data_IF_044172005805
#
_entry.id   IF_044172005805
#
_cell.length_a   1.000
_cell.length_b   1.000
_cell.length_c   1.000
_cell.angle_alpha   90.00
_cell.angle_beta   90.00
_cell.angle_gamma   90.00
#
_symmetry.space_group_name_H-M   'P 1'
#
loop_
_entity.id
_entity.type
_entity.pdbx_description
1 polymer ?
#
# COMPACT_ATOMS: atom_id res chain seq x y z
N UNK A 1 -3.69 -2.15 -12.65
CA UNK A 1 -3.95 -2.81 -11.40
C UNK A 1 -3.83 -4.33 -12.61
N UNK A 2 -2.98 -5.33 -12.32
CA UNK A 2 -3.13 -6.32 -12.96
C UNK A 2 -4.17 -7.32 -11.74
N UNK A 3 -4.79 -8.22 -12.34
CA UNK A 3 -5.43 -9.23 -11.50
C UNK A 3 -4.89 -9.83 -10.00
N UNK A 4 -4.15 -10.58 -10.66
CA UNK A 4 -2.94 -11.50 -10.06
C UNK A 4 -1.95 -10.87 -8.93
N UNK A 5 -1.80 -9.95 -9.83
CA UNK A 5 -0.99 -8.77 -8.70
C UNK A 5 -2.05 -8.68 -7.26
N UNK A 6 -2.94 -7.72 -7.49
CA UNK A 6 -3.99 -7.78 -6.54
C UNK A 6 -4.76 -8.47 -5.72
N UNK A 7 -4.70 -9.91 -6.19
CA UNK A 7 -5.09 -11.34 -5.73
C UNK A 7 -3.86 -11.71 -4.63
N UNK A 8 -2.62 -11.73 -5.19
CA UNK A 8 -1.19 -11.98 -3.70
C UNK A 8 -1.36 -11.18 -2.92
N UNK A 9 -2.00 -9.92 -3.30
CA UNK A 9 -1.96 -8.77 -2.09
C UNK A 9 -3.57 -8.90 -1.27
N UNK A 10 -4.39 -9.09 -1.52
CA UNK A 10 -5.83 -9.60 -0.77
C UNK A 10 -5.63 -10.34 -0.08
N UNK A 11 -5.02 -11.17 -0.75
CA UNK A 11 -4.80 -12.97 0.04
C UNK A 11 -4.04 -12.62 1.09
N UNK A 12 -2.30 -11.91 1.11
CA UNK A 12 -1.56 -11.94 2.08
C UNK A 12 -2.64 -11.00 3.03
N UNK A 13 -3.13 -9.45 2.79
CA UNK A 13 -3.65 -8.49 3.53
C UNK A 13 -5.25 -9.84 4.60
N UNK A 14 -5.75 -10.37 3.68
CA UNK A 14 -6.70 -11.55 4.89
C UNK A 14 -6.41 -11.92 5.82
N UNK A 15 -4.84 -12.81 5.26
CA UNK A 15 -4.19 -13.71 6.58
C UNK A 15 -4.07 -12.83 8.14
N UNK A 16 -3.97 -11.61 8.12
CA UNK A 16 -3.53 -10.57 8.94
C UNK A 16 -4.64 -9.74 10.02
N UNK A 17 -5.64 -10.43 8.90
CA UNK A 17 -6.95 -9.18 9.55
C UNK A 17 -7.79 -10.46 10.59
N UNK A 18 -8.03 -10.48 11.65
CA UNK A 18 -8.67 -10.84 12.33
C UNK A 18 -10.15 -10.45 12.88
N UNK A 19 -11.41 -10.89 12.22
CA UNK A 19 -12.55 -10.32 11.80
C UNK A 19 -13.07 -10.24 13.39
N UNK A 20 -12.80 -10.70 14.66
CA UNK A 20 -13.10 -10.72 16.33
C UNK A 20 -12.86 -9.39 16.15
N UNK A 21 -12.36 -8.52 16.06
CA UNK A 21 -11.25 -7.19 16.46
C UNK A 21 -11.03 -6.56 15.33
N UNK A 22 -12.42 -6.18 14.21
CA UNK A 22 -12.57 -5.93 13.22
C UNK A 22 -13.02 -4.00 13.35
N UNK A 23 -13.76 -4.35 14.21
CA UNK A 23 -14.19 -2.68 14.77
C UNK A 23 -12.90 -1.94 15.78
N UNK A 24 -11.97 -2.61 16.02
CA UNK A 24 -10.80 -2.51 16.69
C UNK A 24 -9.41 -1.76 15.60
N UNK A 25 -9.71 -2.34 14.56
CA UNK A 25 -8.72 -2.69 13.38
C UNK A 25 -8.56 -1.49 12.58
N UNK A 26 -6.96 -0.81 12.41
CA UNK A 26 -7.36 0.14 11.17
C UNK A 26 -5.87 -0.49 10.19
N UNK A 27 -6.27 -1.12 8.84
CA UNK A 27 -5.59 -1.02 7.73
C UNK A 27 -5.10 0.51 7.24
N UNK A 28 -3.74 0.34 7.57
CA UNK A 28 -3.16 1.04 6.47
C UNK A 28 -2.15 1.07 5.21
N UNK A 29 -2.72 1.59 4.16
CA UNK A 29 -1.63 1.41 2.99
C UNK A 29 -1.07 2.03 3.32
N UNK A 30 0.68 2.10 3.39
CA UNK A 30 2.05 2.81 3.47
C UNK A 30 2.23 2.47 1.81
N UNK A 31 2.21 3.31 1.18
CA UNK A 31 3.22 3.83 -0.29
C UNK A 31 4.34 4.70 0.15
N UNK A 32 5.06 4.72 -0.56
CA UNK A 32 6.45 5.87 -0.71
C UNK A 32 6.32 7.17 -1.72
N UNK A 33 6.55 7.84 -0.32
CA UNK A 33 5.95 8.99 -0.81
C UNK A 33 6.31 9.68 -2.14
N UNK A 34 5.85 10.96 -2.52
CA UNK A 34 6.50 11.43 -3.70
C UNK A 34 6.66 13.44 -3.20
N UNK A 35 7.37 13.80 -4.02
CA UNK A 35 7.02 15.61 -3.92
C UNK A 35 6.10 15.66 -4.48
N UNK A 36 4.98 16.73 -3.94
CA UNK A 36 3.89 17.34 -4.59
C UNK A 36 3.73 17.76 -5.90
N UNK A 37 4.88 18.50 -6.28
CA UNK A 37 5.18 19.26 -7.81
C UNK A 37 5.28 18.05 -8.66
N UNK A 38 5.60 16.64 -8.28
CA UNK A 38 6.02 15.57 -9.58
C UNK A 38 4.64 15.81 -10.09
N UNK A 39 3.80 15.06 -8.60
CA UNK A 39 1.86 14.76 -9.70
C UNK A 39 1.30 15.87 -10.55
N UNK A 40 2.03 17.36 -9.15
CA UNK A 40 1.52 18.34 -10.25
C UNK A 40 2.28 18.37 -11.62
N UNK A 41 2.85 17.97 -12.31
CA UNK A 41 3.60 18.38 -13.53
C UNK A 41 2.93 16.70 -13.88
N UNK A 42 2.01 15.94 -13.65
CA UNK A 42 1.37 15.22 -14.50
C UNK A 42 2.25 13.44 -14.07
N UNK A 43 2.75 13.47 -13.17
CA UNK A 43 3.39 11.89 -12.53
C UNK A 43 2.09 11.63 -12.11
N UNK A 44 1.60 9.72 -12.58
CA UNK A 44 0.59 9.62 -12.67
C UNK A 44 0.58 8.18 -10.85
N UNK A 45 1.80 8.72 -10.53
CA UNK A 45 1.92 7.86 -9.38
C UNK A 45 1.13 7.73 -8.14
N UNK A 46 0.33 8.79 -7.99
CA UNK A 46 -0.60 8.90 -6.74
C UNK A 46 -1.81 8.14 -7.06
N UNK A 47 -2.28 8.61 -8.27
CA UNK A 47 -3.47 7.97 -8.72
C UNK A 47 -3.57 6.48 -8.78
N UNK A 48 -2.33 5.95 -9.81
CA UNK A 48 -1.95 4.50 -9.94
C UNK A 48 -1.91 3.96 -8.30
N UNK A 49 -1.40 4.48 -7.36
CA UNK A 49 -1.31 4.03 -5.78
C UNK A 49 -3.11 4.20 -5.67
N UNK A 50 -3.58 5.25 -5.79
CA UNK A 50 -4.92 5.35 -5.11
C UNK A 50 -5.75 4.43 -6.13
N UNK A 51 -5.46 3.62 -6.79
CA UNK A 51 -6.30 2.96 -7.99
C UNK A 51 -6.14 1.16 -7.18
N UNK A 52 -4.79 1.17 -7.24
CA UNK A 52 -4.53 -0.03 -6.54
C UNK A 52 -4.59 -0.11 -5.22
N UNK A 53 -4.91 0.70 -4.42
CA UNK A 53 -5.77 0.52 -2.75
C UNK A 53 -7.11 0.37 -2.68
N UNK A 54 -7.74 0.63 -4.26
CA UNK A 54 -9.42 0.89 -4.43
C UNK A 54 -9.51 -0.77 -5.06
N UNK A 55 -8.80 -1.04 -5.61
CA UNK A 55 -9.04 -2.46 -6.17
C UNK A 55 -8.64 -3.83 -4.82
N UNK A 56 -7.69 -3.64 -3.66
CA UNK A 56 -7.10 -4.27 -3.00
C UNK A 56 -8.39 -4.15 -2.07
N UNK A 57 -9.05 -2.76 -1.74
CA UNK A 57 -10.33 -3.64 -0.69
C UNK A 57 -11.55 -3.69 -1.16
N UNK A 58 -11.72 -3.42 -2.77
CA UNK A 58 -12.77 -4.19 -3.66
C UNK A 58 -12.66 -5.97 -3.64
N UNK A 59 -11.69 -6.47 -3.61
CA UNK A 59 -10.86 -7.68 -3.64
C UNK A 59 -10.81 -8.02 -1.96
N UNK A 60 -10.48 -7.33 -1.31
CA UNK A 60 -10.68 -7.78 0.22
C UNK A 60 -12.14 -8.62 0.75
N UNK A 61 -13.18 -7.43 0.30
CA UNK A 61 -14.13 -7.48 0.46
C UNK A 61 -14.84 -7.85 2.05
N UNK A 62 -14.35 -7.11 2.95
CA UNK A 62 -14.45 -7.58 4.23
C UNK A 62 -15.48 -6.03 4.71
N UNK A 63 -17.13 -6.09 5.02
CA UNK A 63 -17.36 -5.13 5.23
C UNK A 63 -16.99 -4.34 6.25
N UNK A 64 -17.55 -3.17 6.58
CA UNK A 64 -16.81 -2.19 7.51
C UNK A 64 -15.14 -2.54 7.79
N UNK A 65 -14.31 -2.60 7.20
CA UNK A 65 -13.31 -2.49 6.72
C UNK A 65 -12.68 -1.22 6.63
N UNK A 66 -12.02 -0.43 8.02
CA UNK A 66 -11.55 0.87 8.09
C UNK A 66 -10.10 0.57 7.79
N UNK A 67 -9.46 1.97 6.80
CA UNK A 67 -8.77 2.11 5.84
C UNK A 67 -8.35 3.32 5.64
N UNK A 68 -6.93 3.36 5.54
CA UNK A 68 -6.42 4.50 5.04
C UNK A 68 -4.85 4.29 4.63
N UNK A 69 -5.49 5.24 3.46
CA UNK A 69 -4.07 5.37 2.48
C UNK A 69 -2.83 6.61 3.09
N UNK A 70 -1.93 6.20 3.30
CA UNK A 70 -0.75 7.09 3.55
C UNK A 70 0.65 7.02 2.80
N UNK A 71 1.65 8.08 3.11
CA UNK A 71 2.88 8.06 2.33
C UNK A 71 4.15 7.94 3.41
N UNK A 72 5.01 7.07 2.89
CA UNK A 72 6.31 7.13 3.93
C UNK A 72 7.29 7.75 3.63
N UNK A 73 8.61 7.56 4.15
CA UNK A 73 10.42 7.85 3.67
C UNK A 73 9.93 9.48 3.25
N UNK A 74 9.50 10.51 3.58
CA UNK A 74 9.22 11.91 3.26
C UNK A 74 10.38 12.36 3.92
N UNK A 75 11.31 12.88 3.03
CA UNK A 75 12.70 13.37 3.61
C UNK A 75 13.00 14.74 3.34
N UNK A 76 13.42 15.63 3.55
CA UNK A 76 13.69 17.11 3.52
C UNK A 76 13.02 17.68 3.59
N UNK A 77 13.16 19.45 3.25
CA UNK A 77 11.95 20.56 3.23
C UNK A 77 10.92 20.53 2.27
N UNK A 78 11.00 19.50 0.93
CA UNK A 78 9.80 19.58 0.10
C UNK A 78 8.30 19.21 1.15
N UNK A 79 7.32 19.56 -0.24
CA UNK A 79 5.87 19.42 0.26
C UNK A 79 5.80 17.96 -0.30
N UNK A 80 5.42 16.89 0.49
CA UNK A 80 5.16 15.55 -0.15
C UNK A 80 3.63 15.85 -0.28
N UNK A 81 3.32 14.51 -0.94
CA UNK A 81 1.88 14.20 -0.82
C UNK A 81 1.47 13.38 0.56
N UNK A 82 0.12 13.02 0.97
CA UNK A 82 -0.23 12.93 1.93
C UNK A 82 -1.17 12.17 2.45
N UNK A 83 -1.92 11.93 3.68
CA UNK A 83 -1.05 12.12 4.28
C UNK A 83 0.11 11.19 5.01
N UNK A 84 1.09 11.80 5.92
CA UNK A 84 2.08 10.91 6.11
C UNK A 84 1.88 10.14 6.95
N UNK A 85 2.59 9.11 6.72
CA UNK A 85 2.37 7.51 7.50
C UNK A 85 2.28 7.46 9.12
N UNK A 86 3.70 8.29 9.70
CA UNK A 86 4.06 8.52 10.66
C UNK A 86 2.78 9.06 11.42
N UNK A 87 2.14 10.04 11.19
CA UNK A 87 1.19 11.04 11.52
C UNK A 87 -0.21 9.94 11.45
N UNK A 88 -0.36 9.40 10.69
CA UNK A 88 -1.92 8.58 10.60
C UNK A 88 -1.71 7.36 11.61
N UNK A 89 -0.25 6.61 11.97
CA UNK A 89 0.24 5.65 12.81
C UNK A 89 0.17 6.19 14.19
N UNK A 90 0.37 7.64 14.77
CA UNK A 90 -0.24 8.19 15.69
C UNK A 90 -1.24 8.50 16.61
N UNK A 91 -2.23 8.94 15.19
CA UNK A 91 -3.40 9.04 15.35
C UNK A 91 -4.71 8.22 15.67
N UNK A 92 -3.87 6.73 15.17
CA UNK A 92 -4.93 5.52 14.83
C UNK A 92 -4.45 4.56 16.45
N UNK A 93 -3.17 5.06 16.48
CA UNK A 93 -2.69 4.29 17.68
C UNK A 93 -2.90 5.06 19.26
N UNK A 94 -3.11 6.32 19.28
CA UNK A 94 -4.09 6.97 19.96
C UNK A 94 -5.54 6.77 20.63
N UNK A 95 -6.24 6.23 19.84
CA UNK A 95 -7.40 5.35 19.59
C UNK A 95 -7.28 4.39 20.35
N UNK A 96 -6.72 3.89 20.25
CA UNK A 96 -6.31 2.37 21.15
C UNK A 96 -6.38 1.24 19.98
N UNK A 97 -6.10 2.07 18.82
CA UNK A 97 -6.37 0.52 17.59
C UNK A 97 -5.39 -0.28 17.50
N UNK A 98 -5.51 -1.52 16.76
CA UNK A 98 -4.58 -2.38 16.30
C UNK A 98 -4.34 -2.19 15.04
N UNK A 99 -3.38 -1.65 14.45
CA UNK A 99 -2.81 -1.24 13.58
C UNK A 99 -2.20 -2.17 12.59
N UNK A 100 -3.03 -2.70 11.01
CA UNK A 100 -2.33 -3.57 10.02
C UNK A 100 -1.83 -2.89 9.17
N UNK A 101 -0.53 -2.34 8.59
CA UNK A 101 -0.08 -1.66 7.93
C UNK A 101 0.40 -2.46 6.54
N UNK A 102 -0.10 -2.53 4.91
CA UNK A 102 0.09 -3.20 4.17
C UNK A 102 1.30 -2.04 3.11
N UNK A 103 2.74 -2.42 3.10
CA UNK A 103 3.72 -2.12 2.09
C UNK A 103 3.24 -1.74 0.44
N UNK A 104 2.09 -1.26 0.28
CA UNK A 104 1.34 -1.09 -0.97
C UNK A 104 2.50 -0.99 -2.54
N UNK A 105 3.32 -0.20 -2.74
CA UNK A 105 3.97 0.12 -3.55
C UNK A 105 5.22 -0.58 -3.66
N UNK A 106 5.61 -1.63 -2.61
CA UNK A 106 6.74 -2.17 -2.94
C UNK A 106 6.23 -3.80 -2.58
N UNK A 107 7.10 -4.36 -3.80
CA UNK A 107 6.93 -5.91 -4.30
C UNK A 107 8.25 -6.80 -3.63
N UNK A 108 8.83 -5.87 -2.77
CA UNK A 108 10.33 -6.92 -2.28
C UNK A 108 10.43 -6.22 -0.86
N UNK A 109 11.13 -7.16 -0.24
CA UNK A 109 11.70 -6.43 1.29
C UNK A 109 12.87 -5.98 0.97
N UNK A 110 12.57 -4.86 1.93
CA UNK A 110 14.24 -4.28 1.55
C UNK A 110 14.22 -2.76 3.19
N UNK A 111 15.21 -1.89 3.57
CA UNK A 111 15.22 -1.41 4.35
C UNK A 111 14.12 -0.20 5.05
N UNK A 112 13.23 0.04 3.58
CA UNK A 112 11.89 0.58 3.82
C UNK A 112 10.80 -0.32 4.49
N UNK A 113 10.94 -1.41 4.22
CA UNK A 113 9.66 -2.17 4.71
C UNK A 113 10.13 -2.58 6.08
N UNK A 114 11.64 -3.27 6.23
CA UNK A 114 12.32 -4.22 7.16
C UNK A 114 12.62 -3.24 8.47
N UNK A 115 13.16 -2.18 8.10
CA UNK A 115 13.56 -0.83 9.20
C UNK A 115 12.46 0.25 9.11
N UNK A 116 12.07 0.86 8.05
CA UNK A 116 11.06 2.13 8.54
C UNK A 116 9.64 1.23 9.54
N UNK A 117 8.96 0.39 8.80
CA UNK A 117 7.65 -0.38 9.12
C UNK A 117 7.92 -1.11 10.11
N UNK A 118 8.59 -2.02 10.46
CA UNK A 118 8.77 -3.40 11.35
C UNK A 118 9.42 -2.70 12.22
N UNK A 119 10.71 -1.75 12.84
CA UNK A 119 10.90 -1.28 13.11
C UNK A 119 10.79 0.10 13.86
N UNK A 120 10.95 1.09 12.99
CA UNK A 120 10.61 2.75 13.76
C UNK A 120 8.78 2.98 13.54
N UNK A 121 8.11 2.52 12.89
CA UNK A 121 6.66 2.68 12.79
C UNK A 121 5.97 1.45 13.74
N UNK A 122 6.91 -0.02 14.27
CA UNK A 122 6.28 -0.58 15.00
C UNK A 122 6.22 0.44 16.50
N UNK A 123 7.73 0.78 16.96
CA UNK A 123 7.52 1.54 17.90
C UNK A 123 7.05 2.62 18.08
N UNK A 124 7.13 3.70 16.76
CA UNK A 124 6.00 4.60 16.80
C UNK A 124 4.40 4.11 17.48
N UNK A 125 3.94 3.17 16.52
CA UNK A 125 2.66 2.63 17.07
C UNK A 125 2.65 2.49 18.56
N UNK A 126 3.38 1.73 18.93
CA UNK A 126 3.30 1.15 20.67
C UNK A 126 3.59 2.17 21.39
N UNK A 127 4.32 2.83 21.20
CA UNK A 127 5.01 4.27 22.46
C UNK A 127 3.66 5.32 22.39
N UNK A 128 2.66 5.56 21.45
CA UNK A 128 1.27 6.07 21.09
C UNK A 128 0.35 5.53 21.41
N UNK A 129 0.17 4.27 22.26
CA UNK A 129 -0.92 3.47 22.48
C UNK A 129 -1.70 2.81 21.39
N UNK A 130 -1.26 2.17 20.55
CA UNK A 130 -1.57 1.18 19.47
C UNK A 130 -1.72 -0.46 20.80
N UNK A 131 -2.66 -1.15 20.31
CA UNK A 131 -3.11 -2.33 21.03
C UNK A 131 -2.32 -3.53 20.49
N UNK A 132 -2.12 -3.35 19.37
CA UNK A 132 -1.11 -4.37 18.32
C UNK A 132 -0.95 -3.64 17.38
N UNK A 133 0.55 -4.04 16.47
CA UNK A 133 1.11 -3.60 15.06
C UNK A 133 2.04 -4.83 14.46
N UNK A 134 0.88 -4.84 13.56
CA UNK A 134 1.16 -6.05 12.40
C UNK A 134 1.54 -5.47 11.20
N UNK A 135 2.60 -6.00 10.54
CA UNK A 135 2.73 -5.79 9.25
C UNK A 135 2.68 -7.07 8.22
N UNK A 136 1.92 -6.40 6.75
CA UNK A 136 1.79 -7.32 5.75
C UNK A 136 3.04 -7.54 4.89
N UNK A 137 3.60 -8.35 4.56
CA UNK A 137 4.95 -8.98 4.08
C UNK A 137 4.61 -8.22 2.22
N UNK A 138 5.64 -7.60 2.08
CA UNK A 138 6.06 -7.64 0.13
C UNK A 138 5.31 -9.13 -0.46
N UNK A 139 5.12 -8.75 -1.54
CA UNK A 139 4.30 -10.00 -2.13
C UNK A 139 5.98 -10.91 -2.59
N UNK A 140 7.01 -10.35 -2.62
CA UNK A 140 7.97 -11.42 -2.71
C UNK A 140 8.06 -12.04 -4.19
N UNK A 141 8.24 -13.14 -3.85
CA UNK A 141 8.23 -14.70 -4.58
C UNK A 141 6.69 -15.36 -4.73
N UNK A 142 5.51 -14.64 -4.44
CA UNK A 142 4.35 -15.05 -4.19
C UNK A 142 3.95 -15.82 -5.62
N UNK A 143 3.51 -16.79 -5.92
CA UNK A 143 2.81 -17.47 -7.00
C UNK A 143 1.74 -16.42 -7.68
N UNK A 144 1.45 -16.05 -6.81
CA UNK A 144 0.38 -14.96 -8.33
C UNK A 144 1.04 -13.63 -8.26
N UNK A 145 1.88 -13.08 -7.97
CA UNK A 145 2.68 -12.15 -8.27
C UNK A 145 3.17 -12.81 -9.46
N UNK A 146 3.86 -14.16 -9.46
CA UNK A 146 4.89 -14.80 -10.24
C UNK A 146 3.79 -14.40 -11.49
N UNK A 147 3.13 -14.88 -11.45
CA UNK A 147 2.13 -15.09 -13.03
C UNK A 147 1.36 -13.80 -13.02
N UNK A 148 1.33 -12.94 -12.19
CA UNK A 148 1.08 -11.48 -12.78
C UNK A 148 2.57 -10.75 -13.78
N UNK A 149 3.63 -11.19 -13.24
CA UNK A 149 4.66 -10.91 -14.13
C UNK A 149 5.01 -11.33 -15.54
N UNK A 150 4.28 -12.57 -15.41
CA UNK A 150 4.63 -13.57 -16.96
C UNK A 150 3.28 -12.77 -17.36
N UNK A 151 2.10 -13.10 -17.23
CA UNK A 151 1.52 -12.48 -17.86
C UNK A 151 1.77 -10.95 -18.44
N UNK A 152 2.40 -9.95 -17.89
CA UNK A 152 2.93 -8.63 -18.41
C UNK A 152 3.62 -8.44 -19.36
N UNK A 153 4.86 -9.84 -19.49
CA UNK A 153 5.65 -10.05 -20.17
C UNK A 153 5.06 -10.34 -21.32
N UNK A 154 3.87 -11.28 -21.62
CA UNK A 154 3.36 -12.08 -22.51
C UNK A 154 2.80 -11.15 -23.25
N UNK A 155 1.78 -10.39 -22.62
CA UNK A 155 1.06 -9.39 -22.89
C UNK A 155 2.19 -8.20 -24.11
N UNK A 156 3.06 -7.82 -23.43
CA UNK A 156 4.14 -6.87 -23.93
C UNK A 156 4.86 -7.59 -25.01
N UNK A 157 4.93 -8.60 -25.23
CA UNK A 157 5.60 -9.59 -25.78
C UNK A 157 4.67 -9.80 -27.49
N UNK A 158 3.95 -9.81 -27.23
CA UNK A 158 2.12 -10.21 -28.19
C UNK A 158 1.95 -8.68 -28.55
N UNK A 159 1.85 -7.92 -28.60
CA UNK A 159 1.47 -6.32 -28.30
C UNK A 159 2.19 -5.36 -28.40
N UNK A 160 1.60 -4.10 -29.22
CA UNK A 160 2.16 -2.70 -28.82
C UNK A 160 2.19 -2.20 -27.56
N UNK A 161 2.28 -2.59 -26.21
CA UNK A 161 1.37 -1.77 -25.16
C UNK A 161 2.97 -2.46 -23.98
N UNK A 162 3.21 -1.11 -24.12
CA UNK A 162 4.66 -0.84 -22.78
C UNK A 162 3.56 -0.49 -21.88
N UNK A 163 3.88 -1.42 -21.01
CA UNK A 163 3.34 -0.31 -19.62
C UNK A 163 2.31 -0.12 -18.91
N UNK A 164 1.47 0.19 -19.50
CA UNK A 164 0.66 1.06 -18.73
C UNK A 164 -1.01 0.73 -19.35
N UNK A 165 -2.23 0.55 -18.17
CA UNK A 165 -3.57 0.41 -18.41
C UNK A 165 -3.85 1.87 -19.48
N UNK A 166 -4.41 1.10 -20.53
CA UNK A 166 -5.28 2.59 -21.30
C UNK A 166 -5.63 3.65 -20.68
N UNK A 167 -6.75 3.11 -19.57
CA UNK A 167 -7.17 4.52 -18.36
C UNK A 167 -5.90 5.57 -18.07
N UNK A 168 -4.89 4.92 -17.33
CA UNK A 168 -3.73 5.46 -17.14
C UNK A 168 -3.07 6.65 -18.44
N UNK A 169 -3.25 6.00 -19.63
CA UNK A 169 -2.66 6.76 -20.61
C UNK A 169 -3.71 7.91 -21.02
N UNK A 170 -4.57 7.72 -20.87
CA UNK A 170 -6.42 8.35 -21.00
C UNK A 170 -6.17 9.82 -20.09
N UNK A 171 -5.58 9.34 -18.92
CA UNK A 171 -6.14 10.33 -17.62
C UNK A 171 -4.67 11.56 -17.82
N UNK A 172 -3.50 10.72 -18.51
CA UNK A 172 -2.33 12.05 -18.18
C UNK A 172 -1.92 12.46 -20.15
N UNK A 173 -2.83 12.13 -21.14
CA UNK A 173 -2.95 13.30 -22.11
C UNK A 173 -3.51 14.58 -21.67
#
# INVERSE_FOLDING_TARGET
>A
TEKDFILSYANLIKEKINISNLAETTLIFSAHGLPENKIKQGDPYQWQVEQTVDHLVKKISIKNLNYILSYQSRVGPLKWIGPSTDTVIKNEAQKNKIIIIVPVAFVSEHSETLVELDIEYKKLAIENGSKDYIRVPAVTANEDFINSLKSSILEASHGNRFTSSIQCLEKFK
#
